data_IF_464168084420
#
_entry.id   IF_464168084420
#
_cell.length_a   1.000
_cell.length_b   1.000
_cell.length_c   1.000
_cell.angle_alpha   90.00
_cell.angle_beta   90.00
_cell.angle_gamma   90.00
#
_symmetry.space_group_name_H-M   'P 1'
#
loop_
_entity.id
_entity.type
_entity.pdbx_description
1 polymer ?
#
# COMPACT_ATOMS: atom_id res chain seq x y z
N UNK A 1 50.50 -32.08 19.88
CA UNK A 1 49.82 -33.04 19.90
C UNK A 1 48.63 -33.31 20.88
N UNK A 2 47.32 -33.07 20.93
CA UNK A 2 46.25 -32.63 21.87
C UNK A 2 46.44 -34.57 22.52
N UNK A 3 46.29 -34.54 23.84
CA UNK A 3 46.04 -35.77 24.23
C UNK A 3 44.99 -36.21 24.50
N UNK A 4 44.92 -37.78 23.98
CA UNK A 4 44.05 -38.78 23.47
C UNK A 4 44.14 -39.72 25.01
N UNK A 5 43.34 -39.98 25.49
CA UNK A 5 41.92 -39.02 25.95
C UNK A 5 42.23 -37.39 26.52
N UNK A 6 41.14 -36.82 26.16
CA UNK A 6 41.66 -35.00 26.31
C UNK A 6 41.22 -35.43 28.28
N UNK A 7 42.16 -34.60 28.78
CA UNK A 7 42.14 -34.60 30.10
C UNK A 7 40.75 -34.12 30.65
N UNK A 8 40.92 -34.72 32.14
CA UNK A 8 39.76 -34.27 32.54
C UNK A 8 39.22 -32.87 32.93
N UNK A 9 38.18 -32.05 33.04
CA UNK A 9 38.10 -30.84 33.38
C UNK A 9 38.50 -30.66 34.74
N UNK A 10 38.89 -29.55 35.38
CA UNK A 10 39.43 -29.10 36.37
C UNK A 10 38.21 -28.41 37.14
N UNK A 11 37.25 -27.77 36.51
CA UNK A 11 36.34 -26.82 37.22
C UNK A 11 35.06 -27.01 36.24
N UNK A 12 34.01 -26.59 37.55
CA UNK A 12 32.60 -26.95 36.77
C UNK A 12 32.20 -26.05 35.85
N UNK A 13 31.32 -26.26 34.78
CA UNK A 13 30.90 -24.99 33.64
C UNK A 13 30.30 -24.13 34.36
N UNK A 14 30.19 -22.79 33.99
CA UNK A 14 29.35 -21.74 34.39
C UNK A 14 28.49 -21.46 33.12
N UNK A 15 27.72 -20.77 33.63
CA UNK A 15 26.69 -20.05 31.98
C UNK A 15 26.30 -19.02 32.22
N UNK A 16 27.61 -18.63 31.18
CA UNK A 16 27.75 -17.07 30.61
C UNK A 16 26.95 -16.05 31.07
N UNK A 17 25.93 -16.54 29.73
CA UNK A 17 24.43 -15.71 29.71
C UNK A 17 23.25 -16.52 29.47
N UNK A 18 22.07 -16.48 29.99
CA UNK A 18 20.80 -17.11 29.10
C UNK A 18 20.08 -15.80 28.83
N UNK A 19 19.56 -15.87 27.10
CA UNK A 19 18.95 -15.04 26.61
C UNK A 19 17.33 -15.77 26.67
N UNK A 20 16.27 -14.54 26.67
CA UNK A 20 14.63 -14.85 26.70
C UNK A 20 14.56 -14.01 25.19
N UNK A 21 14.06 -14.66 24.28
CA UNK A 21 13.26 -13.78 23.27
C UNK A 21 12.08 -14.13 22.84
N UNK A 22 11.40 -13.37 22.58
CA UNK A 22 9.89 -13.64 22.02
C UNK A 22 9.91 -13.82 20.08
N UNK A 23 9.04 -14.53 19.77
CA UNK A 23 9.08 -14.54 18.15
C UNK A 23 7.83 -13.60 17.73
N UNK A 24 8.84 -12.94 16.41
CA UNK A 24 7.46 -11.84 15.78
C UNK A 24 6.27 -12.10 15.68
N UNK A 25 5.35 -10.86 16.00
CA UNK A 25 4.28 -10.91 15.97
C UNK A 25 3.62 -9.72 14.99
N UNK A 26 2.38 -10.03 13.99
CA UNK A 26 2.22 -9.44 13.69
C UNK A 26 1.18 -8.36 13.78
N UNK A 27 0.46 -7.45 12.82
CA UNK A 27 -0.47 -6.20 12.94
C UNK A 27 -1.13 -6.02 12.02
N UNK A 28 -2.26 -6.23 11.07
CA UNK A 28 -2.62 -5.82 10.23
C UNK A 28 -3.36 -4.62 10.44
N UNK A 29 -3.53 -3.93 8.97
CA UNK A 29 -4.81 -2.55 8.96
C UNK A 29 -4.50 -2.18 7.56
N UNK A 30 -5.49 -1.07 7.47
CA UNK A 30 -5.70 -0.47 6.49
C UNK A 30 -4.56 0.75 7.01
N UNK A 31 -4.38 1.74 5.63
CA UNK A 31 -3.81 3.36 6.09
C UNK A 31 -4.32 4.16 4.61
N UNK A 32 -5.14 5.30 5.08
CA UNK A 32 -5.37 6.54 4.04
C UNK A 32 -4.37 7.21 4.12
N UNK A 33 -3.98 8.05 3.02
CA UNK A 33 -2.83 9.26 2.82
C UNK A 33 -3.48 10.09 2.19
N UNK A 34 -3.39 11.30 2.66
CA UNK A 34 -4.73 12.77 2.77
C UNK A 34 -3.32 13.24 1.81
N UNK A 35 -2.44 13.64 2.37
CA UNK A 35 -1.02 14.50 2.01
C UNK A 35 -0.43 14.07 0.56
N UNK A 36 -0.10 14.96 0.07
CA UNK A 36 1.19 14.75 -1.68
C UNK A 36 2.34 14.95 -1.03
N UNK A 37 2.63 15.21 0.18
CA UNK A 37 4.13 15.24 0.93
C UNK A 37 4.25 14.38 1.56
N UNK A 38 3.64 13.64 1.92
CA UNK A 38 4.28 12.11 2.74
C UNK A 38 4.97 10.72 2.04
N UNK A 39 5.98 10.56 1.84
CA UNK A 39 6.40 9.65 1.10
C UNK A 39 5.58 8.61 2.37
N UNK A 40 5.81 6.96 1.83
CA UNK A 40 5.12 5.73 2.47
C UNK A 40 6.36 5.27 3.39
N UNK A 41 7.68 5.44 3.09
CA UNK A 41 8.75 5.14 4.21
C UNK A 41 9.74 6.38 4.14
N UNK A 42 10.87 6.55 5.20
CA UNK A 42 11.67 7.26 4.94
C UNK A 42 12.42 7.61 3.90
N UNK A 43 12.29 8.45 3.57
CA UNK A 43 12.81 9.16 1.88
C UNK A 43 14.34 9.89 2.21
N UNK A 44 15.58 9.20 2.29
CA UNK A 44 16.67 10.00 2.70
C UNK A 44 17.16 9.83 1.66
N UNK A 45 18.13 10.69 0.88
CA UNK A 45 19.49 10.74 -0.12
C UNK A 45 20.18 11.45 0.36
N UNK A 46 21.68 11.17 0.82
CA UNK A 46 22.89 11.65 1.34
C UNK A 46 22.70 12.04 2.33
N UNK A 47 21.70 11.45 3.64
CA UNK A 47 21.27 12.42 4.60
C UNK A 47 20.50 13.42 4.77
N UNK A 48 20.19 13.82 3.47
CA UNK A 48 19.10 14.62 3.48
C UNK A 48 17.58 14.03 3.44
N UNK A 49 16.89 14.46 4.31
CA UNK A 49 15.04 14.02 4.27
C UNK A 49 14.56 14.66 2.87
N UNK A 50 14.04 13.63 1.66
CA UNK A 50 13.51 14.30 0.86
C UNK A 50 11.83 14.53 0.95
N UNK A 51 11.24 13.92 2.09
CA UNK A 51 10.21 14.28 2.75
C UNK A 51 10.33 14.32 4.32
N UNK A 52 9.26 15.71 4.75
CA UNK A 52 10.08 15.80 6.10
C UNK A 52 9.46 14.62 7.17
N UNK A 53 8.35 13.88 6.42
CA UNK A 53 7.38 12.86 7.11
C UNK A 53 6.71 11.53 6.33
N UNK A 54 6.66 10.40 6.99
CA UNK A 54 6.34 9.01 6.00
C UNK A 54 5.31 8.62 7.18
N UNK A 55 4.44 7.50 5.60
CA UNK A 55 3.47 6.91 6.52
C UNK A 55 3.55 5.96 7.48
N UNK A 56 4.91 5.44 7.75
CA UNK A 56 5.84 4.25 8.60
C UNK A 56 5.89 5.18 9.48
N UNK A 57 5.78 6.42 9.54
CA UNK A 57 6.08 6.83 11.11
C UNK A 57 5.34 6.94 12.00
N UNK A 58 4.06 6.43 11.34
CA UNK A 58 2.51 6.79 11.96
C UNK A 58 2.16 5.96 12.94
N UNK A 59 3.16 4.61 12.75
CA UNK A 59 2.94 3.16 13.41
C UNK A 59 4.08 3.39 14.39
N UNK A 60 5.16 3.95 14.84
CA UNK A 60 5.41 3.86 15.88
C UNK A 60 4.94 3.77 17.41
N UNK A 61 3.78 3.83 17.71
CA UNK A 61 2.89 3.61 18.86
C UNK A 61 2.54 2.61 19.29
N UNK A 62 2.48 1.60 17.77
CA UNK A 62 2.27 0.64 17.62
C UNK A 62 3.14 -0.40 18.15
N UNK A 63 4.40 -0.09 17.84
CA UNK A 63 5.25 0.06 18.48
C UNK A 63 5.92 -0.64 19.96
N UNK A 64 5.94 0.80 20.61
CA UNK A 64 5.74 1.41 22.03
C UNK A 64 4.27 0.25 22.76
N UNK A 65 3.45 0.24 22.29
CA UNK A 65 2.42 -0.83 22.98
C UNK A 65 2.52 -2.01 22.97
N UNK A 66 3.25 -2.42 21.95
CA UNK A 66 3.50 -3.88 21.88
C UNK A 66 4.87 -4.33 22.58
N UNK A 67 5.77 -3.30 22.74
CA UNK A 67 7.38 -3.44 23.77
C UNK A 67 7.78 -3.68 22.61
N UNK A 68 7.91 -3.90 21.62
CA UNK A 68 8.99 -4.66 20.25
C UNK A 68 10.21 -3.46 20.06
N UNK A 69 10.76 -4.22 20.02
CA UNK A 69 12.62 -3.62 19.79
C UNK A 69 12.73 -3.15 18.39
N UNK A 70 11.84 -3.98 17.26
CA UNK A 70 12.04 -3.19 16.31
C UNK A 70 10.37 -3.42 15.66
N UNK A 71 10.14 -2.90 14.50
CA UNK A 71 8.88 -2.38 13.43
C UNK A 71 9.28 -2.54 12.16
N UNK A 72 9.07 -3.63 11.19
CA UNK A 72 9.08 -3.26 9.78
C UNK A 72 7.72 -3.48 9.07
N UNK A 73 7.89 -2.58 8.42
CA UNK A 73 6.47 -2.13 7.93
C UNK A 73 6.44 -2.42 6.73
N UNK A 74 5.28 -3.22 6.36
CA UNK A 74 5.14 -4.06 4.85
C UNK A 74 3.68 -3.94 4.01
N UNK A 75 3.81 -3.43 2.66
CA UNK A 75 2.04 -3.12 2.09
C UNK A 75 2.13 -3.54 1.37
N UNK A 76 0.68 -3.91 0.61
CA UNK A 76 0.57 -4.46 -0.81
C UNK A 76 0.56 -3.52 -1.55
N UNK A 77 1.91 -3.19 -1.82
CA UNK A 77 2.42 -2.21 -2.93
C UNK A 77 2.35 -0.92 -2.17
N UNK A 78 3.10 0.23 -3.44
CA UNK A 78 2.98 1.69 -2.69
C UNK A 78 3.16 2.57 -3.94
N UNK A 79 2.36 4.07 -3.54
CA UNK A 79 2.55 4.83 -3.86
C UNK A 79 3.81 5.85 -3.84
N UNK A 80 3.18 7.06 -5.13
CA UNK A 80 4.35 7.96 -4.77
C UNK A 80 4.26 8.88 -3.93
N UNK A 81 4.90 10.10 -3.69
CA UNK A 81 4.89 10.56 -2.56
C UNK A 81 3.73 11.67 -2.71
N UNK A 82 4.02 12.35 -3.98
CA UNK A 82 2.57 12.79 -4.35
C UNK A 82 1.41 12.14 -4.54
N UNK A 83 1.28 11.40 -4.42
CA UNK A 83 -0.44 10.27 -5.01
C UNK A 83 -0.93 10.19 -3.41
N UNK A 84 -2.22 10.48 -3.05
CA UNK A 84 -3.01 10.45 -2.59
C UNK A 84 -3.55 8.73 -2.33
N UNK A 85 -3.97 8.22 -0.93
CA UNK A 85 -4.42 6.70 -0.70
C UNK A 85 -6.01 6.93 -0.06
N UNK A 86 -6.72 6.81 -0.96
CA UNK A 86 -7.75 7.02 -0.58
C UNK A 86 -9.42 5.74 -0.30
N UNK A 87 -10.41 6.14 0.08
CA UNK A 87 -11.16 4.94 -0.41
C UNK A 87 -11.28 3.92 0.85
N UNK A 88 -11.10 2.63 0.93
CA UNK A 88 -10.53 1.57 1.92
C UNK A 88 -9.67 1.63 2.39
N UNK A 89 -8.32 2.36 1.43
CA UNK A 89 -7.11 2.40 2.38
C UNK A 89 -6.12 1.34 1.15
N UNK A 90 -4.97 1.68 2.03
CA UNK A 90 -3.76 0.20 1.14
C UNK A 90 -3.75 -0.23 2.76
N UNK A 91 -4.03 -2.22 2.15
CA UNK A 91 -3.42 -2.58 2.99
C UNK A 91 -1.99 -2.84 3.84
N UNK A 92 -2.03 -2.93 5.30
CA UNK A 92 -0.32 -3.09 4.85
C UNK A 92 -0.76 -4.34 6.94
N UNK A 93 0.53 -4.53 6.80
CA UNK A 93 1.13 -5.08 8.01
C UNK A 93 2.73 -4.42 8.58
N UNK A 94 2.37 -4.87 10.00
CA UNK A 94 3.68 -4.75 10.71
C UNK A 94 4.29 -6.23 11.16
N UNK A 95 5.93 -6.50 10.64
CA UNK A 95 5.89 -7.18 12.09
C UNK A 95 7.14 -6.49 13.43
N UNK A 96 6.38 -6.76 14.28
CA UNK A 96 7.14 -6.67 15.57
C UNK A 96 8.08 -7.83 15.85
N UNK A 97 9.61 -6.83 16.26
CA UNK A 97 10.35 -7.91 16.77
C UNK A 97 10.72 -8.27 17.68
N UNK A 98 10.52 -9.30 18.34
CA UNK A 98 10.74 -9.70 19.51
C UNK A 98 9.87 -9.04 20.95
N UNK A 99 8.21 -8.73 20.37
CA UNK A 99 7.20 -7.92 21.09
C UNK A 99 7.43 -8.57 22.67
N UNK A 100 7.38 -7.93 23.46
CA UNK A 100 6.91 -8.05 25.13
C UNK A 100 5.92 -8.39 25.31
N UNK A 101 4.76 -7.39 24.45
CA UNK A 101 3.14 -8.00 24.72
C UNK A 101 2.87 -8.45 22.46
N UNK A 102 2.65 -9.64 22.92
CA UNK A 102 2.70 -10.05 21.42
C UNK A 102 1.04 -10.23 21.23
N UNK A 103 0.36 -10.16 21.83
CA UNK A 103 -1.09 -9.97 21.46
C UNK A 103 -1.86 -8.55 22.07
N UNK A 104 -2.73 -7.68 21.64
CA UNK A 104 -3.64 -7.20 22.39
C UNK A 104 -4.85 -7.13 22.18
N UNK A 105 -5.95 -7.00 22.72
CA UNK A 105 -7.43 -7.32 22.72
C UNK A 105 -7.81 -6.36 21.60
N UNK A 106 -9.03 -6.92 21.11
CA UNK A 106 -9.53 -6.38 19.64
C UNK A 106 -9.99 -4.39 20.10
N UNK A 107 -10.30 -4.28 21.63
CA UNK A 107 -10.49 -3.01 22.23
C UNK A 107 -8.92 -2.45 22.18
N UNK A 108 -8.52 -2.75 22.58
CA UNK A 108 -6.99 -1.91 22.66
C UNK A 108 -6.37 -1.70 21.55
N UNK A 109 -6.95 -2.32 20.41
CA UNK A 109 -6.35 -2.22 19.04
C UNK A 109 -7.12 -0.96 18.78
N UNK A 110 -8.82 -1.20 18.98
CA UNK A 110 -9.39 0.05 18.16
C UNK A 110 -8.63 1.70 19.11
N UNK A 111 -8.55 0.96 20.15
CA UNK A 111 -8.27 2.11 21.36
C UNK A 111 -7.19 2.95 20.08
N UNK A 112 -5.94 2.06 20.22
CA UNK A 112 -4.78 2.15 19.58
C UNK A 112 -4.78 3.02 17.98
N UNK A 113 -5.73 2.72 17.15
CA UNK A 113 -6.30 2.90 16.11
C UNK A 113 -6.43 4.92 15.98
N UNK A 114 -7.58 5.00 17.19
CA UNK A 114 -8.00 5.88 17.33
C UNK A 114 -7.19 7.17 17.93
N UNK A 115 -5.98 6.75 18.67
CA UNK A 115 -4.81 7.23 19.17
C UNK A 115 -3.88 7.78 18.13
N UNK A 116 -3.39 7.09 17.39
CA UNK A 116 -2.79 7.24 15.91
C UNK A 116 -3.87 8.35 15.10
N UNK A 117 -5.22 8.20 14.65
CA UNK A 117 -6.02 9.17 14.23
C UNK A 117 -6.19 10.43 14.93
N UNK A 118 -5.88 10.62 15.84
CA UNK A 118 -6.12 12.07 16.54
C UNK A 118 -4.42 12.34 17.05
N UNK A 119 -3.76 11.56 16.47
CA UNK A 119 -2.37 12.37 16.43
C UNK A 119 -2.24 13.96 16.02
N UNK A 120 -1.72 14.67 17.08
CA UNK A 120 -1.22 16.34 16.21
C UNK A 120 -0.46 16.59 14.99
N UNK A 121 -0.08 15.55 14.89
CA UNK A 121 1.27 15.36 13.77
C UNK A 121 0.64 14.61 12.12
N UNK A 122 -0.07 13.66 12.72
CA UNK A 122 -0.44 12.84 11.47
C UNK A 122 -2.24 12.99 10.88
N UNK A 123 -2.56 13.48 11.79
CA UNK A 123 -4.23 13.28 11.73
C UNK A 123 -4.92 13.57 9.98
N UNK A 124 -4.58 14.91 10.07
CA UNK A 124 -4.56 15.47 8.66
C UNK A 124 -4.09 14.96 7.69
N UNK A 125 -2.72 14.19 7.66
CA UNK A 125 -2.19 13.79 6.62
C UNK A 125 -2.56 12.34 6.19
N UNK A 126 -2.71 11.10 7.46
CA UNK A 126 -2.63 9.92 7.65
C UNK A 126 -3.42 8.82 8.43
N UNK A 127 -4.39 8.58 8.02
CA UNK A 127 -5.55 7.78 9.45
C UNK A 127 -5.19 6.09 8.95
N UNK A 128 -5.29 5.81 10.14
CA UNK A 128 -5.57 4.03 10.50
C UNK A 128 -6.81 3.11 10.35
N UNK A 129 -7.16 2.35 9.79
CA UNK A 129 -8.33 1.65 10.22
C UNK A 129 -8.10 0.37 10.10
N UNK A 130 -9.04 -0.62 10.74
CA UNK A 130 -9.16 -2.21 10.80
C UNK A 130 -7.74 -2.73 11.37
N UNK A 131 -7.27 -1.74 12.70
CA UNK A 131 -5.90 -2.56 13.29
C UNK A 131 -6.46 -3.79 13.89
N UNK A 132 -5.70 -4.77 13.79
CA UNK A 132 -5.89 -6.57 14.17
C UNK A 132 -4.58 -6.97 14.74
N UNK A 133 -4.91 -8.11 15.13
CA UNK A 133 -3.78 -9.01 15.16
C UNK A 133 -3.77 -10.01 13.82
N UNK A 134 -2.88 -10.18 13.31
CA UNK A 134 -3.31 -11.01 12.18
C UNK A 134 -1.83 -12.41 12.05
N UNK A 135 -2.20 -13.08 11.77
CA UNK A 135 -1.37 -14.81 11.58
C UNK A 135 -0.37 -14.16 10.57
N UNK A 136 0.74 -15.46 11.30
CA UNK A 136 1.74 -15.18 9.97
C UNK A 136 1.88 -15.86 8.39
N UNK A 137 0.89 -16.40 8.89
CA UNK A 137 0.51 -16.93 7.10
C UNK A 137 -0.40 -16.00 6.21
N UNK A 138 -1.01 -14.95 6.96
CA UNK A 138 -1.87 -13.56 6.21
C UNK A 138 -0.77 -13.06 5.66
N UNK A 139 0.17 -12.61 6.05
CA UNK A 139 1.42 -12.20 5.44
C UNK A 139 1.90 -12.28 3.76
N UNK A 140 1.39 -13.86 3.47
CA UNK A 140 1.32 -13.87 2.27
C UNK A 140 0.20 -13.61 1.11
N UNK A 141 -0.57 -12.82 1.75
CA UNK A 141 -2.33 -12.39 1.21
C UNK A 141 -1.75 -10.69 0.92
N UNK A 142 -1.09 -10.12 1.73
CA UNK A 142 -0.40 -8.65 1.14
C UNK A 142 0.45 -8.80 0.12
N UNK A 143 1.89 -10.05 0.48
CA UNK A 143 2.88 -10.29 -0.82
C UNK A 143 2.00 -10.56 -2.51
N UNK A 144 1.47 -11.49 -2.47
CA UNK A 144 -0.06 -11.72 -3.41
C UNK A 144 -0.68 -10.61 -4.06
N UNK A 145 -1.07 -9.98 -2.96
CA UNK A 145 -1.64 -8.86 -3.38
C UNK A 145 -1.60 -7.79 -3.74
N UNK A 146 -0.01 -7.19 -4.01
CA UNK A 146 0.80 -6.42 -4.43
C UNK A 146 0.59 -7.15 -5.99
N UNK A 147 1.11 -7.81 -6.22
CA UNK A 147 1.19 -8.85 -7.78
C UNK A 147 -0.41 -8.71 -9.25
N UNK A 148 -1.18 -9.51 -8.22
CA UNK A 148 -2.30 -9.65 -8.41
C UNK A 148 -3.30 -9.21 -8.02
N UNK A 149 -3.61 -7.87 -7.47
CA UNK A 149 -4.80 -7.18 -6.75
C UNK A 149 -5.04 -6.13 -8.07
N UNK A 150 -6.07 -5.39 -8.50
CA UNK A 150 -6.50 -4.65 -9.49
C UNK A 150 -6.71 -3.80 -8.56
N UNK A 151 -6.68 -2.38 -9.04
CA UNK A 151 -6.71 -0.81 -8.25
C UNK A 151 -7.55 0.05 -8.87
N UNK A 152 -8.27 1.14 -8.44
CA UNK A 152 -8.73 1.93 -8.72
C UNK A 152 -8.16 3.34 -8.55
N UNK A 153 -8.19 3.95 -9.78
CA UNK A 153 -7.29 5.56 -9.54
C UNK A 153 -8.47 6.15 -10.08
N UNK A 154 -8.18 7.88 -9.67
CA UNK A 154 -8.65 9.16 -10.21
C UNK A 154 -7.68 9.89 -10.32
N UNK A 155 -7.31 10.32 -11.60
CA UNK A 155 -6.69 11.77 -11.71
C UNK A 155 -7.27 12.66 -12.28
N UNK A 156 -6.52 14.02 -11.66
CA UNK A 156 -7.17 15.19 -12.91
C UNK A 156 -5.73 15.24 -13.89
N UNK A 157 -6.25 15.32 -14.86
CA UNK A 157 -5.70 15.47 -16.11
C UNK A 157 -5.71 16.73 -17.11
N UNK A 158 -4.91 17.15 -18.03
CA UNK A 158 -5.10 18.11 -18.39
C UNK A 158 -4.90 17.39 -19.75
N UNK A 159 -5.74 17.94 -20.78
CA UNK A 159 -5.41 17.55 -22.43
C UNK A 159 -5.09 18.76 -23.46
N UNK A 160 -4.39 18.20 -24.51
CA UNK A 160 -4.25 19.40 -25.63
C UNK A 160 -4.98 19.91 -26.16
N UNK A 161 -6.43 19.50 -26.22
CA UNK A 161 -7.11 20.17 -26.88
C UNK A 161 -8.66 20.17 -25.71
N UNK A 162 -9.53 21.13 -25.87
CA UNK A 162 -10.47 20.99 -24.62
C UNK A 162 -11.53 19.40 -25.34
N UNK A 163 -12.01 19.13 -23.60
CA UNK A 163 -12.94 18.45 -23.66
C UNK A 163 -14.23 18.55 -24.23
N UNK A 164 -14.34 18.55 -25.53
CA UNK A 164 -16.01 18.51 -26.28
C UNK A 164 -16.19 17.41 -25.98
N UNK A 165 -17.85 17.48 -25.83
CA UNK A 165 -18.79 16.12 -25.68
C UNK A 165 -18.14 14.55 -26.43
N UNK A 166 -18.08 15.40 -27.95
CA UNK A 166 -17.40 14.43 -28.63
C UNK A 166 -16.43 13.43 -27.97
N UNK A 167 -15.25 14.52 -27.22
CA UNK A 167 -14.00 13.80 -26.89
C UNK A 167 -14.36 12.67 -25.90
N UNK A 168 -15.18 13.58 -25.24
CA UNK A 168 -15.71 12.37 -23.43
C UNK A 168 -16.02 11.58 -23.91
N UNK A 169 -17.30 11.54 -24.96
CA UNK A 169 -18.06 10.03 -25.80
C UNK A 169 -17.19 9.06 -25.96
N UNK A 170 -15.88 9.68 -26.87
CA UNK A 170 -15.14 8.80 -27.52
C UNK A 170 -13.94 8.23 -26.68
N UNK A 171 -13.55 8.78 -25.57
CA UNK A 171 -12.75 8.32 -24.55
C UNK A 171 -13.30 7.81 -23.60
N UNK A 172 -14.51 7.50 -23.27
CA UNK A 172 -15.33 6.66 -22.83
C UNK A 172 -15.88 5.55 -23.06
N UNK A 173 -16.61 5.64 -24.46
CA UNK A 173 -16.46 4.25 -25.44
C UNK A 173 -15.28 3.43 -25.62
N UNK A 174 -14.36 4.11 -25.81
CA UNK A 174 -12.75 3.69 -25.53
C UNK A 174 -12.54 2.76 -24.35
N UNK A 175 -12.67 3.50 -23.09
CA UNK A 175 -12.63 3.06 -21.75
C UNK A 175 -13.74 2.03 -21.26
N UNK A 176 -14.99 2.31 -21.39
CA UNK A 176 -15.66 0.92 -21.39
C UNK A 176 -15.77 -0.20 -21.64
N UNK A 177 -14.41 -1.02 -22.15
CA UNK A 177 -13.63 -2.07 -22.70
C UNK A 177 -12.47 -2.03 -22.24
N UNK A 178 -12.26 -3.14 -21.97
CA UNK A 178 -10.29 -3.35 -21.44
C UNK A 178 -9.52 -3.36 -22.75
N UNK A 179 -8.78 -2.41 -22.11
CA UNK A 179 -7.64 -2.01 -22.94
C UNK A 179 -5.85 -2.67 -22.81
N UNK A 180 -5.79 -3.14 -23.59
CA UNK A 180 -4.16 -3.85 -23.52
C UNK A 180 -3.48 -2.73 -23.88
N UNK A 181 -2.01 -2.70 -23.29
CA UNK A 181 -0.97 -1.66 -23.10
C UNK A 181 0.35 -2.49 -23.11
N UNK A 182 1.60 -1.85 -23.65
CA UNK A 182 2.90 -2.08 -23.38
C UNK A 182 3.54 -0.97 -22.90
N UNK A 183 3.43 -0.95 -22.01
CA UNK A 183 4.72 -0.24 -20.97
C UNK A 183 6.21 -0.50 -20.84
N UNK A 184 7.01 -0.05 -21.80
CA UNK A 184 8.61 0.30 -21.02
C UNK A 184 8.78 0.57 -19.86
N UNK A 185 9.87 -0.07 -19.21
CA UNK A 185 10.04 0.50 -17.67
C UNK A 185 10.38 2.21 -17.74
N UNK A 186 9.29 2.75 -17.16
CA UNK A 186 9.33 4.46 -17.27
C UNK A 186 10.89 4.86 -16.88
N UNK A 187 10.61 5.76 -17.52
CA UNK A 187 12.00 6.36 -17.83
C UNK A 187 12.59 7.16 -16.07
N UNK A 188 11.85 7.44 -15.23
CA UNK A 188 12.25 8.33 -13.87
C UNK A 188 12.53 6.75 -13.07
N UNK A 189 12.15 5.65 -13.57
CA UNK A 189 12.30 4.71 -12.46
C UNK A 189 13.89 3.79 -13.10
N UNK A 190 13.93 4.58 -14.32
CA UNK A 190 15.31 3.54 -15.12
C UNK A 190 16.65 3.24 -14.38
N UNK A 191 16.99 4.31 -13.26
CA UNK A 191 18.40 3.79 -12.35
C UNK A 191 18.14 2.98 -11.52
N UNK A 192 16.94 2.27 -11.15
CA UNK A 192 16.48 1.09 -10.27
C UNK A 192 15.95 0.40 -10.28
N UNK A 193 15.46 -0.24 -11.91
CA UNK A 193 15.27 -1.18 -12.45
C UNK A 193 15.43 -1.27 -14.28
N UNK A 194 15.50 -2.61 -14.22
CA UNK A 194 15.85 -3.25 -15.79
C UNK A 194 14.66 -2.48 -16.37
N UNK A 195 14.99 -2.33 -18.23
CA UNK A 195 14.66 -1.72 -18.71
C UNK A 195 13.75 -3.33 -19.52
N UNK A 196 12.50 -3.17 -19.27
CA UNK A 196 11.50 -4.33 -19.59
C UNK A 196 10.33 -4.23 -20.28
N UNK A 197 9.39 -4.72 -21.30
CA UNK A 197 8.50 -4.33 -21.89
C UNK A 197 7.20 -4.98 -20.79
N UNK A 198 6.60 -4.29 -20.34
CA UNK A 198 5.26 -5.05 -19.62
C UNK A 198 4.08 -4.98 -20.10
N UNK A 199 3.44 -5.93 -20.75
CA UNK A 199 1.70 -6.32 -21.28
C UNK A 199 1.42 -5.90 -19.95
N UNK A 200 0.42 -4.95 -20.03
CA UNK A 200 -1.07 -4.44 -19.03
C UNK A 200 -1.90 -3.95 -19.28
N UNK A 201 -3.28 -4.20 -18.66
CA UNK A 201 -4.17 -4.25 -18.61
C UNK A 201 -5.13 -2.62 -18.03
N UNK A 202 -5.71 -2.01 -18.98
CA UNK A 202 -6.20 -1.17 -18.18
C UNK A 202 -8.24 -1.85 -18.03
N UNK A 203 -8.49 -2.06 -17.58
CA UNK A 203 -9.77 -2.81 -17.27
C UNK A 203 -10.57 -1.89 -17.43
N UNK A 204 -11.54 -0.66 -17.39
CA UNK A 204 -12.03 0.33 -17.38
C UNK A 204 -11.35 1.40 -17.18
N UNK A 205 -11.98 2.59 -17.59
CA UNK A 205 -11.49 3.84 -17.41
C UNK A 205 -12.37 4.89 -18.01
N UNK A 206 -12.97 6.20 -17.46
CA UNK A 206 -13.61 7.18 -17.63
C UNK A 206 -13.34 8.06 -17.67
N UNK A 207 -13.82 9.42 -18.57
CA UNK A 207 -13.76 10.81 -18.17
C UNK A 207 -14.40 11.87 -17.96
N UNK A 208 -14.34 12.78 -17.12
CA UNK A 208 -15.29 13.37 -16.80
C UNK A 208 -15.27 14.75 -16.55
N UNK A 209 -15.57 16.26 -17.40
CA UNK A 209 -15.48 17.85 -17.05
C UNK A 209 -14.95 17.91 -15.37
N UNK A 210 -13.90 18.69 -15.50
CA UNK A 210 -13.68 19.30 -13.81
C UNK A 210 -15.02 20.14 -14.18
N UNK A 211 -15.20 21.33 -14.98
CA UNK A 211 -16.21 22.20 -15.04
C UNK A 211 -16.86 22.40 -16.34
N UNK A 212 -17.92 22.99 -16.75
CA UNK A 212 -18.50 23.55 -18.05
C UNK A 212 -17.72 24.71 -18.17
N UNK A 213 -16.67 25.42 -17.25
CA UNK A 213 -16.26 27.22 -17.68
C UNK A 213 -15.01 26.80 -18.62
N UNK A 214 -15.24 28.11 -20.11
CA UNK A 214 -14.23 27.58 -21.10
C UNK A 214 -12.97 27.61 -20.38
N UNK A 215 -12.40 28.14 -19.41
CA UNK A 215 -10.64 28.57 -18.91
C UNK A 215 -10.67 27.34 -18.24
N UNK A 216 -11.39 26.16 -17.86
CA UNK A 216 -11.47 24.66 -17.43
C UNK A 216 -11.28 23.46 -18.40
N UNK A 217 -11.62 24.19 -19.54
CA UNK A 217 -12.36 23.28 -21.10
C UNK A 217 -10.91 21.99 -21.21
N UNK A 218 -9.59 22.06 -20.37
CA UNK A 218 -8.77 21.61 -21.32
C UNK A 218 -8.70 20.44 -19.71
N UNK A 219 -9.16 20.69 -18.77
CA UNK A 219 -9.18 19.56 -17.64
C UNK A 219 -10.49 18.53 -17.74
N UNK A 220 -9.86 17.40 -17.04
CA UNK A 220 -11.07 16.35 -17.31
C UNK A 220 -10.57 15.47 -15.88
N UNK A 221 -11.22 14.94 -15.15
CA UNK A 221 -11.05 13.95 -13.95
C UNK A 221 -11.38 12.09 -14.68
N UNK A 222 -10.33 11.82 -14.83
CA UNK A 222 -10.35 10.64 -15.35
C UNK A 222 -9.94 9.40 -14.21
N UNK A 223 -10.81 8.80 -14.78
CA UNK A 223 -11.22 6.97 -13.60
C UNK A 223 -10.81 6.32 -14.27
N UNK A 224 -9.67 5.19 -13.67
CA UNK A 224 -9.37 4.18 -14.00
C UNK A 224 -9.01 2.68 -13.25
N UNK A 225 -9.79 1.58 -13.65
CA UNK A 225 -9.30 0.76 -12.83
C UNK A 225 -8.48 -0.49 -13.76
N UNK A 226 -7.62 -0.47 -13.27
CA UNK A 226 -6.26 -1.19 -13.75
C UNK A 226 -5.28 -2.34 -13.07
N UNK A 227 -4.76 -2.99 -13.72
CA UNK A 227 -4.10 -4.36 -13.33
C UNK A 227 -3.05 -3.91 -12.43
N UNK A 228 -3.02 -4.87 -11.62
CA UNK A 228 -1.36 -4.96 -10.41
C UNK A 228 0.25 -4.26 -11.07
N UNK A 229 0.51 -3.83 -10.99
CA UNK A 229 2.08 -3.00 -10.81
C UNK A 229 1.64 -1.88 -12.77
N UNK A 230 0.91 -1.80 -12.94
CA UNK A 230 0.13 -0.20 -14.37
C UNK A 230 1.11 0.80 -13.66
N UNK A 231 1.91 1.20 -14.51
CA UNK A 231 2.18 2.99 -14.16
C UNK A 231 1.22 3.91 -14.74
N UNK A 232 0.63 4.62 -13.77
CA UNK A 232 -0.37 5.51 -14.65
C UNK A 232 -0.72 6.64 -14.79
N UNK A 233 1.06 7.42 -14.18
CA UNK A 233 1.26 8.68 -14.74
C UNK A 233 1.52 8.56 -16.34
N UNK A 234 2.32 6.74 -16.56
CA UNK A 234 3.06 6.48 -17.64
C UNK A 234 2.32 6.24 -19.02
N UNK A 235 0.88 5.76 -18.38
CA UNK A 235 -0.35 5.59 -19.41
C UNK A 235 -0.78 6.74 -19.87
N UNK A 236 -1.14 7.78 -18.62
CA UNK A 236 -1.82 9.19 -19.26
C UNK A 236 -0.70 9.95 -20.03
N UNK A 237 0.47 10.77 -19.78
CA UNK A 237 1.47 11.18 -21.02
C UNK A 237 1.99 10.30 -21.90
N UNK A 238 1.97 8.65 -21.86
CA UNK A 238 2.59 8.31 -22.73
C UNK A 238 4.10 7.94 -22.27
N UNK A 239 5.51 8.93 -21.31
CA UNK A 239 6.30 8.53 -21.04
C UNK A 239 7.37 8.65 -22.68
N UNK A 240 6.85 9.62 -23.74
CA UNK A 240 7.47 9.80 -24.93
C UNK A 240 7.40 8.70 -25.80
N UNK A 241 6.35 8.12 -25.94
CA UNK A 241 5.96 6.84 -26.26
C UNK A 241 6.18 5.91 -26.18
N UNK A 242 6.76 5.85 -24.91
CA UNK A 242 7.05 4.62 -24.02
C UNK A 242 6.17 3.63 -23.75
N UNK A 243 4.96 4.16 -23.35
CA UNK A 243 3.56 3.32 -22.99
C UNK A 243 2.86 3.29 -24.28
N UNK A 244 2.06 2.45 -25.11
CA UNK A 244 1.30 2.28 -25.79
C UNK A 244 0.42 1.21 -25.97
N UNK A 245 -1.04 1.59 -25.94
CA UNK A 245 -1.42 3.09 -26.37
C UNK A 245 -1.67 3.79 -24.68
N UNK A 246 -1.65 5.69 -25.17
CA UNK A 246 -1.82 5.75 -23.90
C UNK A 246 -2.81 6.63 -23.50
N UNK A 247 -3.36 7.54 -22.84
CA UNK A 247 -4.70 8.32 -23.09
C UNK A 247 -4.59 9.55 -24.62
N UNK A 248 -3.64 10.21 -24.82
CA UNK A 248 -3.64 10.62 -26.13
C UNK A 248 -3.88 10.00 -27.53
N UNK A 249 -3.40 8.98 -27.61
CA UNK A 249 -3.68 7.31 -28.32
C UNK A 249 -5.24 7.29 -28.39
N UNK A 250 -5.32 7.18 -27.16
CA UNK A 250 -7.45 6.50 -26.57
C UNK A 250 -8.04 7.96 -27.64
N UNK A 251 -7.44 8.85 -26.78
CA UNK A 251 -8.55 10.87 -27.33
C UNK A 251 -8.06 10.74 -29.01
N UNK A 252 -7.23 10.24 -29.65
CA UNK A 252 -6.81 10.85 -31.07
C UNK A 252 -6.35 12.37 -30.67
N UNK A 253 -5.35 12.64 -29.67
CA UNK A 253 -5.30 14.42 -29.60
C UNK A 253 -3.82 14.07 -29.45
N UNK A 254 -2.95 15.41 -29.66
CA UNK A 254 -1.88 15.70 -29.34
C UNK A 254 -0.95 14.82 -28.20
N UNK A 255 -1.75 15.64 -27.05
CA UNK A 255 -0.82 14.78 -25.84
C UNK A 255 -1.77 14.88 -24.58
N UNK A 256 -1.53 14.20 -23.47
CA UNK A 256 -2.02 14.54 -22.68
C UNK A 256 -1.23 14.35 -21.03
N UNK A 257 -1.91 14.91 -19.51
CA UNK A 257 -0.85 15.17 -18.85
C UNK A 257 -1.42 15.03 -17.75
N UNK A 258 -0.70 14.32 -16.43
CA UNK A 258 -1.49 13.70 -15.34
C UNK A 258 -0.94 14.88 -14.33
N UNK A 259 -1.74 15.73 -13.56
CA UNK A 259 -1.59 16.89 -12.97
C UNK A 259 -1.74 15.99 -11.28
N UNK A 260 -2.04 15.55 -10.76
CA UNK A 260 -2.83 14.53 -9.84
C UNK A 260 -3.10 13.25 -9.86
N UNK A 261 -2.70 12.54 -8.51
CA UNK A 261 -3.48 10.86 -8.64
C UNK A 261 -4.17 10.77 -7.40
N UNK A 262 -4.75 9.88 -7.42
CA UNK A 262 -5.47 9.08 -5.99
C UNK A 262 -5.69 7.89 -6.30
N UNK A 263 -5.15 7.06 -5.44
CA UNK A 263 -5.61 5.33 -5.49
C UNK A 263 -6.80 5.51 -4.63
N UNK A 264 -7.70 5.16 -5.28
CA UNK A 264 -8.98 5.46 -4.73
C UNK A 264 -9.58 3.99 -4.71
N UNK A 265 -8.71 2.98 -4.50
CA UNK A 265 -9.07 1.33 -3.63
C UNK A 265 -7.69 0.09 -4.39
N UNK A 266 -7.72 -0.54 -3.47
CA UNK A 266 -7.62 -1.84 -3.93
C UNK A 266 -8.16 -2.73 -3.53
N UNK A 267 -8.24 -3.56 -4.62
CA UNK A 267 -9.19 -4.60 -5.01
C UNK A 267 -9.13 -6.46 -3.75
N UNK A 268 -8.46 -6.13 -2.49
CA UNK A 268 -8.00 -6.65 -1.79
C UNK A 268 -8.15 -7.22 -0.22
N UNK A 269 -9.06 -7.61 0.04
CA UNK A 269 -10.06 -8.24 1.47
C UNK A 269 -8.80 -8.10 2.27
N UNK A 270 -8.77 -7.83 2.91
CA UNK A 270 -7.67 -7.30 4.15
C UNK A 270 -8.04 -6.54 5.34
N UNK A 271 -7.65 -6.31 6.45
CA UNK A 271 -7.13 -7.83 7.29
C UNK A 271 -8.15 -9.01 6.60
N UNK A 272 -7.72 -9.72 6.66
CA UNK A 272 -8.42 -11.71 6.76
C UNK A 272 -9.35 -11.04 7.71
N UNK A 273 -10.78 -11.17 7.15
CA UNK A 273 -11.93 -11.22 7.92
C UNK A 273 -12.13 -12.76 8.87
N UNK A 274 -11.61 -12.67 10.34
CA UNK A 274 -11.83 -13.97 10.92
C UNK A 274 -13.35 -14.24 11.44
N UNK A 275 -14.04 -15.42 10.30
CA UNK A 275 -15.03 -15.87 10.42
C UNK A 275 -14.94 -16.48 11.98
N UNK A 276 -16.27 -16.36 12.73
CA UNK A 276 -16.53 -16.57 14.55
C UNK A 276 -16.63 -17.62 14.05
N UNK A 277 -15.96 -19.15 14.60
CA UNK A 277 -16.04 -20.10 14.32
C UNK A 277 -17.24 -20.22 15.78
N UNK A 278 -18.50 -20.41 15.74
CA UNK A 278 -19.69 -20.70 16.24
C UNK A 278 -19.46 -22.49 16.54
N UNK A 279 -18.99 -22.76 17.43
CA UNK A 279 -18.69 -24.01 17.79
C UNK A 279 -19.75 -23.84 18.53
N UNK A 280 -20.78 -25.11 17.70
CA UNK A 280 -22.39 -25.67 18.14
C UNK A 280 -22.38 -27.02 19.20
N UNK A 281 -21.41 -27.07 20.00
CA UNK A 281 -21.04 -27.66 20.75
C UNK A 281 -21.16 -27.34 22.33
N UNK A 282 -21.46 -26.15 22.47
CA UNK A 282 -22.09 -25.35 23.93
C UNK A 282 -23.49 -26.08 24.43
N UNK A 283 -23.31 -27.84 24.56
CA UNK A 283 -24.65 -28.23 25.26
C UNK A 283 -24.12 -28.35 26.68
N UNK A 284 -24.78 -27.20 27.42
CA UNK A 284 -24.93 -27.84 29.04
C UNK A 284 -25.17 -28.96 29.50
N UNK A 285 -23.83 -29.49 30.03
CA UNK A 285 -24.49 -30.50 30.93
C UNK A 285 -24.56 -30.41 32.11
N UNK A 286 -25.09 -29.38 33.16
CA UNK A 286 -25.54 -29.87 34.30
C UNK A 286 -25.67 -30.99 34.59
N UNK A 287 -24.53 -31.36 35.50
CA UNK A 287 -24.94 -33.13 36.17
C UNK A 287 -24.33 -33.10 37.22
N UNK A 288 -24.59 -32.99 38.75
CA UNK A 288 -24.25 -33.07 40.11
C UNK A 288 -23.38 -34.13 39.94
N UNK A 289 -22.25 -33.66 41.22
CA UNK A 289 -21.84 -34.48 42.52
C UNK A 289 -20.48 -33.87 42.93
#
# INVERSE_FOLDING_TARGET
MTPIPPLAPTEESTIGAVTFTNTSTYVGGRYLKFSREYSQTPWNVRGAKLTENSVSECFELIKIRHKADDAKFCTAGREDANVRMLGSGRPFFLELVNPRITRLSDQEYKDLEDEINKSTLHKDSVQVRHLTYIEPEDTKIIKEGEEKKTKKYRALVWLSEPLTDDLIERINEAGSKECPIIQKTPTRVFQRRAAIDRPKTIFTASIVRVSDKPEESHFGVYEMHAQAGTYIKEFVHGDLGRTQPNLANIAGIHSADLLELDVVDVDLVWPPVKEAVINENNKRTLTDA
#
